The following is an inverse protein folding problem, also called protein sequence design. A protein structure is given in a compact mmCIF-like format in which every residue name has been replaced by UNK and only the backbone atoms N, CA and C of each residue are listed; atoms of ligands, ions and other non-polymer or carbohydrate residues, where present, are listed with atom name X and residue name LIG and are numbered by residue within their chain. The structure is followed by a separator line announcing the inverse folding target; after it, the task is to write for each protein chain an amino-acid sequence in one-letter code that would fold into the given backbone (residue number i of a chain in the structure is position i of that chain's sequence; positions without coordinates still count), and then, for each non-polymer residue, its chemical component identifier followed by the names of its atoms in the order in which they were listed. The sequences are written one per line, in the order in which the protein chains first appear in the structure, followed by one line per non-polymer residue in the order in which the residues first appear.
data_IF_534711476706
#
_entry.id   IF_534711476706
#
_cell.length_a   1.000
_cell.length_b   1.000
_cell.length_c   1.000
_cell.angle_alpha   90.00
_cell.angle_beta   90.00
_cell.angle_gamma   90.00
#
_symmetry.space_group_name_H-M   'P 1'
#
loop_
_entity.id
_entity.type
_entity.pdbx_description
1 polymer ?
#
# COMPACT_ATOMS: atom_id res chain seq x y z
N UNK A 1 5.42 15.75 -2.54
CA UNK A 1 6.48 14.71 -2.33
C UNK A 1 5.61 13.55 -2.85
N UNK A 2 6.04 12.88 -4.01
CA UNK A 2 5.74 11.39 -4.20
C UNK A 2 5.93 10.36 -3.39
N UNK A 3 5.23 9.44 -3.42
CA UNK A 3 4.49 8.36 -2.10
C UNK A 3 5.65 7.16 -2.59
N UNK A 4 6.68 6.96 -1.89
CA UNK A 4 8.04 5.60 -2.08
C UNK A 4 6.66 4.23 -1.72
N UNK A 5 7.11 3.14 -2.36
CA UNK A 5 6.78 1.53 -1.71
C UNK A 5 6.66 1.96 -0.22
N UNK A 6 7.98 1.82 0.57
CA UNK A 6 8.63 2.58 1.68
C UNK A 6 7.36 3.13 2.20
N UNK A 7 7.06 4.71 1.97
CA UNK A 7 6.57 5.62 2.69
C UNK A 7 4.68 4.48 2.58
N UNK A 8 4.20 3.71 1.53
CA UNK A 8 3.21 3.06 1.67
C UNK A 8 3.00 2.61 2.81
N UNK A 9 4.21 1.21 2.91
CA UNK A 9 4.38 0.11 4.39
C UNK A 9 4.41 0.70 5.00
N UNK A 10 5.23 1.73 5.26
CA UNK A 10 5.49 2.33 6.68
C UNK A 10 4.13 3.54 7.23
N UNK A 11 3.20 3.33 6.65
CA UNK A 11 1.50 4.27 6.43
C UNK A 11 1.03 3.45 7.06
N UNK A 12 0.71 2.04 6.10
CA UNK A 12 -0.29 1.08 6.74
C UNK A 12 -0.24 0.49 7.73
N UNK A 13 1.34 -0.10 7.95
CA UNK A 13 1.74 -0.17 8.93
C UNK A 13 0.97 0.89 11.00
N UNK A 14 1.47 2.17 10.13
CA UNK A 14 0.99 3.11 11.32
C UNK A 14 -0.72 2.99 11.22
N UNK A 15 -0.96 3.10 10.24
CA UNK A 15 -2.79 3.33 10.21
C UNK A 15 -3.63 2.29 10.54
N UNK A 16 -2.64 0.94 10.65
CA UNK A 16 -3.72 -0.45 10.76
C UNK A 16 -3.13 -1.38 12.08
N UNK A 17 -1.96 -0.02 12.98
CA UNK A 17 -1.38 -0.15 14.48
C UNK A 17 -0.73 -1.72 14.38
N UNK A 18 -0.33 -2.41 13.15
CA UNK A 18 0.81 -3.57 12.87
C UNK A 18 1.96 -3.30 13.69
N UNK A 19 2.58 -4.07 14.54
CA UNK A 19 3.86 -4.55 15.13
C UNK A 19 4.71 -4.73 14.46
N UNK A 20 5.86 -4.64 14.70
CA UNK A 20 7.04 -4.94 13.37
C UNK A 20 6.81 -6.61 13.72
N UNK A 21 6.97 -7.49 14.43
CA UNK A 21 6.74 -8.74 14.36
C UNK A 21 5.37 -9.49 13.72
N UNK A 22 4.92 -8.75 13.62
CA UNK A 22 3.55 -9.04 12.70
C UNK A 22 3.49 -8.95 11.08
N UNK A 23 4.31 -7.55 11.11
CA UNK A 23 5.06 -7.68 9.86
C UNK A 23 5.83 -8.75 9.25
N UNK A 24 6.28 -9.24 9.91
CA UNK A 24 7.20 -10.31 9.47
C UNK A 24 6.60 -11.75 8.62
N UNK A 25 5.50 -11.76 9.77
CA UNK A 25 4.61 -12.87 9.80
C UNK A 25 3.91 -12.79 8.63
N UNK A 26 3.03 -11.63 8.22
CA UNK A 26 2.81 -10.65 6.72
C UNK A 26 3.39 -10.84 5.71
N UNK A 27 4.71 -10.90 5.70
CA UNK A 27 5.90 -10.63 4.47
C UNK A 27 5.37 -12.47 4.31
N UNK A 28 5.78 -13.29 5.37
CA UNK A 28 6.26 -15.10 5.33
C UNK A 28 4.78 -14.94 4.69
N UNK A 29 3.28 -14.79 5.19
CA UNK A 29 2.09 -15.19 4.80
C UNK A 29 1.68 -14.93 3.34
N UNK A 30 3.07 -13.75 2.32
CA UNK A 30 2.97 -13.56 1.39
C UNK A 30 4.11 -14.38 0.82
N UNK A 31 4.68 -15.31 0.73
CA UNK A 31 5.75 -16.19 0.65
C UNK A 31 7.22 -15.30 0.52
N UNK A 32 7.78 -14.46 1.31
CA UNK A 32 8.68 -13.94 1.29
C UNK A 32 9.46 -13.66 3.00
N UNK A 33 10.38 -14.06 2.81
CA UNK A 33 10.85 -14.29 4.19
C UNK A 33 11.81 -12.84 4.52
N UNK A 34 11.81 -12.32 5.27
CA UNK A 34 12.36 -10.88 5.69
C UNK A 34 12.31 -11.35 7.46
N UNK A 35 13.68 -10.41 8.22
CA UNK A 35 13.55 -10.35 9.44
C UNK A 35 13.17 -9.00 10.02
N UNK A 36 13.04 -9.10 11.57
CA UNK A 36 12.39 -8.09 12.06
C UNK A 36 13.26 -6.87 11.88
N UNK A 37 14.71 -6.98 11.51
CA UNK A 37 15.68 -5.96 11.39
C UNK A 37 15.38 -5.42 9.75
N UNK A 38 15.24 -6.41 9.07
CA UNK A 38 15.05 -5.98 7.73
C UNK A 38 13.62 -5.01 7.77
N UNK A 39 12.67 -5.25 8.14
CA UNK A 39 11.24 -4.48 8.51
C UNK A 39 11.43 -2.92 8.91
N UNK A 40 12.36 -3.07 10.32
CA UNK A 40 12.63 -1.68 10.56
C UNK A 40 12.99 -0.97 9.99
N UNK A 41 14.74 -0.88 9.47
CA UNK A 41 15.26 -0.85 7.96
C UNK A 41 14.10 -0.05 6.65
N UNK A 42 13.49 -1.00 6.51
CA UNK A 42 12.34 -0.42 5.85
C UNK A 42 11.66 0.72 5.92
N UNK A 43 11.49 0.95 7.19
CA UNK A 43 10.32 1.39 8.17
C UNK A 43 11.28 3.19 8.64
N UNK A 44 12.68 3.02 8.36
CA UNK A 44 13.47 3.85 9.15
C UNK A 44 13.85 4.81 7.92
N UNK A 45 13.76 6.38 7.98
CA UNK A 45 14.09 7.14 7.00
C UNK A 45 15.86 7.64 7.41
N UNK A 46 16.24 7.76 6.48
CA UNK A 46 17.75 8.18 6.43
C UNK A 46 17.71 9.66 6.49
N UNK A 47 18.08 10.29 7.58
CA UNK A 47 17.89 11.71 7.83
C UNK A 47 19.17 12.17 7.03
N UNK A 48 19.37 12.73 5.91
CA UNK A 48 20.53 13.50 5.04
C UNK A 48 20.48 14.58 6.68
N UNK A 49 21.90 14.93 6.76
CA UNK A 49 22.13 16.67 6.98
C UNK A 49 21.65 17.75 6.22
N UNK A 50 20.85 18.58 6.42
CA UNK A 50 20.53 19.89 5.04
C UNK A 50 22.14 20.29 4.93
N UNK A 51 22.12 19.24 3.67
CA UNK A 51 22.99 19.97 2.87
C UNK A 51 22.64 21.65 2.33
N UNK A 52 23.40 22.10 2.57
CA UNK A 52 23.33 23.63 2.09
C UNK A 52 22.29 23.99 1.19
N UNK A 53 21.43 24.74 1.26
CA UNK A 53 20.54 24.88 -0.25
C UNK A 53 21.18 25.66 -1.61
N UNK A 54 20.73 23.91 -1.87
CA UNK A 54 21.36 23.93 -3.91
C UNK A 54 19.97 24.45 -4.39
N UNK A 55 19.85 25.65 -4.79
CA UNK A 55 18.74 26.01 -5.66
C UNK A 55 18.31 25.39 -6.76
N UNK A 56 18.20 23.67 -6.61
CA UNK A 56 17.46 23.24 -7.35
C UNK A 56 16.33 22.42 -6.45
N UNK A 57 15.05 23.09 -6.91
CA UNK A 57 13.98 22.21 -6.34
C UNK A 57 13.51 20.84 -6.77
N UNK A 58 14.75 20.13 -6.91
CA UNK A 58 14.16 18.56 -7.44
C UNK A 58 14.24 18.26 -5.58
N UNK A 59 13.05 18.29 -5.28
CA UNK A 59 11.62 17.87 -4.19
C UNK A 59 12.93 16.16 -3.89
N UNK A 60 13.61 16.30 -2.97
CA UNK A 60 14.54 15.00 -2.61
C UNK A 60 13.53 14.11 -2.16
N UNK A 61 13.93 12.61 -2.74
CA UNK A 61 12.83 11.50 -2.59
C UNK A 61 13.45 10.81 -1.45
N UNK A 62 12.74 10.40 -0.49
CA UNK A 62 12.56 10.16 1.22
C UNK A 62 13.63 8.82 0.84
N UNK A 63 14.87 8.96 1.02
CA UNK A 63 15.50 8.16 1.62
C UNK A 63 15.80 6.86 2.30
N UNK A 64 15.61 5.87 2.56
CA UNK A 64 15.27 4.46 3.46
C UNK A 64 16.66 3.58 3.78
N UNK A 65 16.55 3.01 5.22
CA UNK A 65 18.06 1.93 5.23
C UNK A 65 17.68 1.68 4.34
N UNK A 66 16.47 0.43 4.04
CA UNK A 66 16.60 -0.63 3.20
C UNK A 66 15.61 -0.07 2.55
N UNK A 67 15.68 -0.29 1.03
CA UNK A 67 14.41 -0.19 -0.11
C UNK A 67 13.31 -1.59 0.14
N UNK A 68 12.04 -0.97 0.31
CA UNK A 68 10.99 -1.56 0.11
C UNK A 68 10.70 -1.52 -1.60
N UNK A 69 11.10 -2.64 -2.32
CA UNK A 69 10.42 -2.86 -4.04
C UNK A 69 9.00 -3.18 -4.05
N UNK A 70 9.00 -3.12 -5.64
CA UNK A 70 7.55 -3.78 -5.70
C UNK A 70 7.06 -4.70 -5.67
N UNK A 71 8.16 -5.83 -5.66
CA UNK A 71 7.78 -7.53 -5.07
C UNK A 71 7.73 -7.31 -3.91
N UNK A 72 8.29 -6.86 -2.86
CA UNK A 72 8.31 -6.89 -1.02
C UNK A 72 6.95 -6.44 -0.59
N UNK A 73 6.87 -4.63 -1.70
CA UNK A 73 5.45 -4.40 -1.48
C UNK A 73 4.12 -5.39 -1.80
N UNK A 74 4.11 -6.17 -2.80
CA UNK A 74 2.94 -6.87 -3.20
C UNK A 74 3.47 -8.08 -2.06
N UNK A 75 4.32 -8.90 -2.01
CA UNK A 75 4.42 -9.66 -0.82
C UNK A 75 3.51 -9.59 0.30
N UNK A 76 3.87 -7.61 0.64
CA UNK A 76 3.18 -7.73 2.25
C UNK A 76 1.78 -7.66 1.96
N UNK A 77 1.37 -7.20 0.35
CA UNK A 77 0.19 -7.07 0.96
C UNK A 77 -1.15 -8.41 0.53
N UNK A 78 -0.09 -9.23 -0.45
CA UNK A 78 -0.87 -10.24 -0.21
C UNK A 78 -1.12 -11.45 1.27
N UNK A 79 0.14 -11.14 1.55
CA UNK A 79 0.42 -11.39 2.82
C UNK A 79 -0.83 -11.16 3.99
N UNK A 80 -1.04 -9.67 4.02
CA UNK A 80 -1.85 -9.44 4.46
C UNK A 80 -3.21 -9.51 4.63
N UNK A 81 -4.10 -9.77 3.19
CA UNK A 81 -5.25 -10.52 2.60
C UNK A 81 -5.11 -11.96 3.10
N UNK A 82 -3.64 -12.49 2.93
CA UNK A 82 -3.86 -14.48 4.22
C UNK A 82 -3.99 -13.78 5.63
N UNK A 83 -3.11 -13.14 6.12
CA UNK A 83 -3.85 -13.18 7.91
C UNK A 83 -5.02 -12.74 8.35
N UNK A 84 -5.96 -11.61 7.39
CA UNK A 84 -7.07 -11.56 7.26
C UNK A 84 -8.03 -12.03 6.97
N UNK A 85 -8.04 -13.00 5.90
CA UNK A 85 -9.05 -13.78 5.42
C UNK A 85 -8.61 -15.40 5.09
N UNK A 86 -7.38 -15.92 6.22
CA UNK A 86 -7.24 -17.27 6.00
C UNK A 86 -6.29 -17.51 4.42
N UNK A 87 -5.64 -18.59 3.86
CA UNK A 87 -5.44 -19.17 2.62
C UNK A 87 -6.34 -19.47 1.74
N UNK A 88 -6.61 -18.22 0.93
CA UNK A 88 -7.54 -19.15 -0.31
C UNK A 88 -6.91 -20.47 -1.45
N UNK A 89 -7.65 -21.03 -1.29
CA UNK A 89 -6.94 -21.95 -2.36
C UNK A 89 -7.33 -21.60 -3.79
N UNK A 90 -6.17 -21.89 -4.82
CA UNK A 90 -6.68 -21.51 -6.06
C UNK A 90 -7.82 -22.11 -6.76
N UNK A 91 -9.00 -21.46 -6.80
CA UNK A 91 -9.78 -21.73 -7.79
C UNK A 91 -9.62 -22.32 -9.02
N UNK A 92 -10.13 -23.38 -9.12
CA UNK A 92 -9.79 -24.36 -10.09
C UNK A 92 -10.08 -23.50 -11.68
N UNK A 93 -9.01 -23.12 -12.37
CA UNK A 93 -8.88 -22.91 -13.69
C UNK A 93 -8.19 -21.67 -13.34
N UNK A 94 -8.06 -20.74 -12.29
CA UNK A 94 -7.36 -19.30 -12.16
C UNK A 94 -5.90 -19.68 -12.59
N UNK A 95 -5.20 -18.85 -13.11
CA UNK A 95 -3.71 -18.86 -13.88
C UNK A 95 -3.30 -18.58 -12.25
N UNK A 96 -1.84 -19.07 -12.01
CA UNK A 96 -1.19 -18.88 -10.78
C UNK A 96 -0.87 -17.05 -10.91
N UNK A 97 -0.76 -16.62 -9.33
CA UNK A 97 -0.45 -15.23 -9.61
C UNK A 97 0.73 -14.64 -10.31
N UNK A 98 0.41 -14.05 -11.25
CA UNK A 98 1.29 -13.51 -12.11
C UNK A 98 1.57 -12.20 -11.13
N UNK A 99 2.56 -11.70 -11.45
CA UNK A 99 2.80 -10.15 -10.54
C UNK A 99 2.05 -9.60 -11.26
N UNK A 100 1.80 -8.24 -10.49
CA UNK A 100 0.88 -7.32 -11.04
C UNK A 100 1.90 -6.34 -11.66
N UNK A 101 1.36 -5.92 -12.81
CA UNK A 101 1.84 -4.88 -13.32
C UNK A 101 1.29 -3.59 -13.57
N UNK A 102 0.31 -3.33 -11.90
CA UNK A 102 -0.26 -2.28 -11.91
C UNK A 102 0.79 -1.75 -11.01
N UNK A 103 0.64 -0.09 -10.86
CA UNK A 103 1.17 0.45 -9.76
C UNK A 103 1.18 0.05 -8.68
N UNK A 104 1.86 0.85 -7.76
CA UNK A 104 1.90 0.50 -6.35
C UNK A 104 0.64 0.79 -5.49
N UNK A 105 0.61 2.22 -5.69
CA UNK A 105 -1.09 2.79 -5.40
C UNK A 105 -2.44 1.67 -5.76
N UNK A 106 -2.40 1.74 -7.07
CA UNK A 106 -3.77 0.61 -7.30
C UNK A 106 -3.81 -0.80 -6.73
N UNK A 107 -2.23 -1.15 -6.62
CA UNK A 107 -1.95 -3.10 -5.86
C UNK A 107 -2.92 -2.44 -4.29
N UNK A 108 -2.17 -1.01 -3.69
CA UNK A 108 -2.22 -0.64 -2.19
C UNK A 108 -3.96 -0.61 -2.34
N UNK A 109 -4.73 -0.04 -2.90
CA UNK A 109 -6.66 0.40 -2.85
C UNK A 109 -6.81 -0.91 -3.01
N UNK A 110 -6.57 -1.46 -4.14
CA UNK A 110 -6.96 -3.13 -4.40
C UNK A 110 -7.04 -4.05 -3.16
N UNK A 111 -5.77 -4.32 -2.98
CA UNK A 111 -5.59 -5.40 -1.88
C UNK A 111 -6.00 -5.46 -0.30
N UNK A 112 -6.31 -3.66 -0.16
CA UNK A 112 -6.29 -3.21 0.97
C UNK A 112 -7.50 -3.50 0.98
N UNK A 113 -8.71 -3.09 0.07
CA UNK A 113 -10.03 -3.28 -0.16
C UNK A 113 -10.46 -4.57 0.22
N UNK A 114 -9.67 -5.73 -0.65
CA UNK A 114 -9.98 -6.89 -0.28
C UNK A 114 -9.93 -7.58 0.99
N UNK A 115 -8.16 -7.34 1.68
CA UNK A 115 -7.83 -7.35 2.82
C UNK A 115 -8.97 -7.32 3.96
N UNK A 116 -9.49 -6.53 3.61
CA UNK A 116 -10.69 -5.23 4.71
C UNK A 116 -11.94 -5.95 5.02
N UNK A 117 -12.24 -6.47 3.83
CA UNK A 117 -13.45 -6.66 3.05
C UNK A 117 -14.17 -5.97 2.55
N UNK A 118 -13.46 -4.49 2.36
CA UNK A 118 -14.42 -3.14 2.16
C UNK A 118 -15.13 -3.21 1.05
N UNK A 119 -16.01 -2.81 0.80
CA UNK A 119 -17.30 -2.48 -0.20
C UNK A 119 -16.86 -1.43 -0.71
N UNK A 120 -17.40 -1.19 -2.40
CA UNK A 120 -16.96 0.09 -2.62
C UNK A 120 -17.51 1.61 -2.04
N UNK A 121 -18.74 1.60 -1.32
CA UNK A 121 -19.09 2.51 -0.37
C UNK A 121 -18.16 2.53 0.78
N UNK A 122 -17.77 1.79 1.66
CA UNK A 122 -16.84 1.80 2.76
C UNK A 122 -15.36 2.58 2.04
N UNK A 123 -14.72 2.35 1.20
CA UNK A 123 -13.84 2.79 0.28
C UNK A 123 -14.00 4.54 -0.10
N UNK A 124 -15.64 5.09 -0.28
CA UNK A 124 -15.90 5.87 -1.02
C UNK A 124 -15.59 6.96 0.92
N UNK A 125 -16.55 6.33 1.53
CA UNK A 125 -16.68 6.78 3.06
C UNK A 125 -15.16 6.96 3.92
N UNK A 126 -14.12 6.01 3.63
CA UNK A 126 -12.77 6.09 4.15
C UNK A 126 -12.33 7.47 3.60
N UNK A 127 -12.66 7.76 2.05
CA UNK A 127 -11.56 9.03 1.48
C UNK A 127 -12.80 10.08 1.79
N UNK A 128 -13.96 9.71 1.98
CA UNK A 128 -14.73 10.74 2.19
C UNK A 128 -14.44 11.53 4.08
N UNK A 129 -14.33 10.81 4.82
CA UNK A 129 -13.74 11.02 6.06
C UNK A 129 -12.74 11.59 6.62
N UNK A 130 -11.69 11.93 5.30
CA UNK A 130 -10.31 12.64 5.30
C UNK A 130 -10.60 14.10 4.20
N UNK A 131 -11.73 14.20 3.57
CA UNK A 131 -11.90 15.65 2.97
C UNK A 131 -11.90 15.55 1.14
N UNK A 132 -11.80 14.03 1.07
CA UNK A 132 -11.18 13.67 -0.15
C UNK A 132 -12.66 12.71 -1.03
N UNK A 133 -13.74 13.47 -2.04
CA UNK A 133 -14.67 13.15 -2.15
C UNK A 133 -14.40 12.56 -3.31
N UNK A 134 -14.82 11.21 -4.14
CA UNK A 134 -15.03 10.60 -4.92
C UNK A 134 -15.88 10.03 -5.59
N UNK A 135 -15.92 9.99 -6.79
CA UNK A 135 -17.74 9.42 -7.37
C UNK A 135 -17.31 7.94 -7.74
N UNK A 136 -18.17 7.14 -7.72
CA UNK A 136 -18.41 5.77 -7.86
C UNK A 136 -17.66 5.18 -8.95
N UNK A 137 -17.53 6.45 -10.01
CA UNK A 137 -17.11 5.73 -11.70
C UNK A 137 -15.39 5.65 -11.43
N UNK A 138 -15.08 6.84 -10.54
CA UNK A 138 -13.68 7.31 -10.21
C UNK A 138 -13.10 6.11 -9.79
N UNK A 139 -13.36 5.79 -8.10
CA UNK A 139 -13.13 4.67 -7.55
C UNK A 139 -13.33 3.44 -8.15
N UNK A 140 -14.21 2.95 -9.17
CA UNK A 140 -13.93 2.19 -10.63
C UNK A 140 -12.79 2.11 -11.60
N UNK A 141 -12.76 2.95 -12.05
CA UNK A 141 -11.82 3.80 -12.58
C UNK A 141 -10.46 2.75 -12.32
N UNK A 142 -10.12 3.13 -10.74
CA UNK A 142 -8.80 2.71 -10.63
C UNK A 142 -8.65 1.15 -9.57
N UNK A 143 -10.02 0.78 -9.43
CA UNK A 143 -9.90 -0.22 -9.29
C UNK A 143 -10.17 -1.62 -10.35
N UNK A 144 -9.90 -1.19 -11.83
CA UNK A 144 -9.98 -1.99 -12.52
C UNK A 144 -8.40 -2.68 -12.88
N UNK A 145 -8.16 -3.45 -13.68
CA UNK A 145 -7.02 -4.02 -14.05
C UNK A 145 -6.18 -3.43 -14.92
N UNK A 146 -5.32 -2.90 -15.37
CA UNK A 146 -4.21 -2.42 -15.93
C UNK A 146 -4.45 -2.54 -17.24
N UNK A 147 -4.27 -2.21 -18.09
CA UNK A 147 -5.00 -2.30 -19.85
C UNK A 147 -6.46 -2.27 -19.93
N UNK A 148 -7.38 -2.05 -19.22
CA UNK A 148 -8.45 -2.11 -19.41
C UNK A 148 -8.78 -0.69 -20.19
N UNK A 149 -9.75 -0.55 -20.56
CA UNK A 149 -10.14 0.98 -21.29
C UNK A 149 -10.21 1.88 -21.03
N UNK A 150 -11.05 1.95 -19.50
CA UNK A 150 -11.45 2.80 -18.45
C UNK A 150 -10.30 2.64 -16.87
N UNK A 151 -8.90 1.75 -17.35
CA UNK A 151 -8.54 2.24 -16.09
C UNK A 151 -8.01 3.53 -15.77
N UNK A 152 -7.82 3.80 -14.82
CA UNK A 152 -7.04 4.65 -14.47
C UNK A 152 -5.80 4.70 -13.02
N UNK A 153 -4.55 5.31 -13.61
CA UNK A 153 -3.56 5.01 -12.79
C UNK A 153 -4.21 6.01 -11.37
N UNK A 154 -4.02 5.42 -9.97
CA UNK A 154 -4.11 5.87 -8.99
C UNK A 154 -3.53 6.90 -8.77
N UNK A 155 -2.85 7.93 -8.38
CA UNK A 155 -2.34 9.02 -8.27
C UNK A 155 -1.90 8.80 -6.32
N UNK A 156 -1.09 9.50 -5.82
CA UNK A 156 -0.21 9.19 -4.27
C UNK A 156 -1.20 10.19 -3.27
N UNK A 157 -2.21 11.08 -4.38
CA UNK A 157 -2.82 11.82 -3.55
C UNK A 157 -3.92 11.04 -2.88
N UNK A 158 -4.57 9.89 -3.48
CA UNK A 158 -5.67 9.37 -3.58
C UNK A 158 -5.52 8.19 -2.55
N UNK A 159 -3.77 7.57 -2.79
CA UNK A 159 -3.80 6.24 -1.95
C UNK A 159 -2.97 6.91 -0.61
N UNK A 160 -2.47 8.28 -0.23
CA UNK A 160 -1.98 8.48 0.72
C UNK A 160 -3.89 8.64 1.80
N UNK A 161 -4.76 9.65 1.18
CA UNK A 161 -5.50 10.04 2.04
C UNK A 161 -6.76 9.04 2.14
N UNK A 162 -6.62 7.74 1.45
CA UNK A 162 -7.16 6.00 1.91
C UNK A 162 -6.18 5.66 3.03
N UNK A 163 -4.90 5.79 3.02
CA UNK A 163 -4.21 5.04 4.30
C UNK A 163 -4.76 6.20 5.45
N UNK A 164 -4.69 7.27 5.09
CA UNK A 164 -5.25 8.48 6.52
C UNK A 164 -6.59 7.72 6.85
N UNK A 165 -7.28 8.10 5.64
CA UNK A 165 -8.85 7.43 6.38
C UNK A 165 -8.88 5.98 7.05
N UNK A 166 -8.39 4.97 6.70
CA UNK A 166 -7.83 3.63 7.37
C UNK A 166 -7.49 3.75 8.73
N UNK A 167 -6.37 4.82 9.34
CA UNK A 167 -5.88 5.43 10.62
C UNK A 167 -6.93 5.80 11.17
N UNK A 168 -8.04 7.04 10.66
CA UNK A 168 -9.19 7.44 11.61
C UNK A 168 -10.06 6.41 11.78
N UNK A 169 -10.54 5.40 10.73
CA UNK A 169 -11.34 4.14 10.74
C UNK A 169 -11.08 3.02 11.66
N UNK A 170 -9.60 2.64 12.06
CA UNK A 170 -9.32 1.66 12.31
C UNK A 170 -8.38 1.90 13.97
N UNK A 171 -7.53 3.23 13.94
CA UNK A 171 -7.00 3.31 14.93
C UNK A 171 -7.49 4.16 15.73
N UNK A 172 -8.50 5.07 15.03
CA UNK A 172 -8.67 6.47 16.48
C UNK A 172 -8.15 7.62 15.95
#
# INVERSE_FOLDING_TARGET
MAMSNNDILKRVRYALDIRDIDMVEIFKLGGMEVTKEDVVDMLTKIKRAPQHEAENDEVAEDEYVKTCDMMMLEAFLNGFITLKRGKQDPKPGQPAPVQSKESANNLLLKKMKIALSLTSEDVLDILDSVGVTVTKGELGALLRKKGHKNYKECGDRYARNFIKGLGVKYRG
#
